data_IF_214931214421
#
_entry.id   IF_214931214421
#
_cell.length_a   1.000
_cell.length_b   1.000
_cell.length_c   1.000
_cell.angle_alpha   90.00
_cell.angle_beta   90.00
_cell.angle_gamma   90.00
#
_symmetry.space_group_name_H-M   'P 1'
#
loop_
_entity.id
_entity.type
_entity.pdbx_description
1 polymer ?
#
# COMPACT_ATOMS: atom_id res chain seq x y z
N UNK A 1 -17.75 -27.82 24.03
CA UNK A 1 -18.65 -28.32 23.49
C UNK A 1 -19.50 -29.23 24.56
N UNK A 2 -18.62 -30.40 24.82
CA UNK A 2 -19.02 -31.75 25.25
C UNK A 2 -20.27 -31.31 26.90
N UNK A 3 -19.45 -30.17 27.68
CA UNK A 3 -20.24 -29.75 28.74
C UNK A 3 -21.72 -28.30 28.30
N UNK A 4 -21.83 -28.45 27.35
CA UNK A 4 -22.91 -27.92 26.84
C UNK A 4 -23.60 -28.95 26.46
N UNK A 5 -23.39 -30.04 25.21
CA UNK A 5 -23.93 -31.09 24.67
C UNK A 5 -25.16 -31.78 25.46
N UNK A 6 -24.37 -32.32 27.06
CA UNK A 6 -24.84 -32.91 28.44
C UNK A 6 -25.79 -32.09 28.93
N UNK A 7 -25.95 -30.73 28.90
CA UNK A 7 -26.96 -29.60 29.31
C UNK A 7 -28.24 -29.81 28.28
N UNK A 8 -27.96 -30.34 27.21
CA UNK A 8 -29.35 -30.09 25.92
C UNK A 8 -29.83 -31.69 25.33
N UNK A 9 -28.91 -32.63 25.85
CA UNK A 9 -29.54 -33.76 26.11
C UNK A 9 -29.33 -34.35 24.27
N UNK A 10 -28.49 -33.49 23.51
CA UNK A 10 -28.36 -33.94 21.82
C UNK A 10 -27.30 -34.49 21.80
N UNK A 11 -27.38 -36.12 21.46
CA UNK A 11 -26.24 -35.95 20.99
C UNK A 11 -25.10 -35.70 19.77
N UNK A 12 -23.62 -35.50 20.17
CA UNK A 12 -22.79 -34.36 19.29
C UNK A 12 -22.39 -35.63 18.16
N UNK A 13 -23.01 -35.20 16.98
CA UNK A 13 -22.05 -35.81 15.59
C UNK A 13 -21.23 -35.70 15.61
N UNK A 14 -20.26 -37.11 15.03
CA UNK A 14 -18.78 -36.59 15.45
C UNK A 14 -18.00 -35.92 13.86
N UNK A 15 -18.76 -35.93 13.25
CA UNK A 15 -18.47 -35.33 11.86
C UNK A 15 -18.34 -33.43 12.37
N UNK A 16 -18.93 -33.11 13.36
CA UNK A 16 -19.27 -32.04 13.85
C UNK A 16 -18.13 -31.68 14.76
N UNK A 17 -16.88 -32.52 15.59
CA UNK A 17 -15.99 -32.36 16.06
C UNK A 17 -14.68 -31.46 15.22
N UNK A 18 -14.05 -30.32 15.96
CA UNK A 18 -13.18 -29.61 15.55
C UNK A 18 -11.69 -30.61 15.25
N UNK A 19 -11.44 -30.60 14.13
CA UNK A 19 -9.97 -31.06 13.75
C UNK A 19 -8.67 -30.33 14.75
N UNK A 20 -7.71 -31.50 14.77
CA UNK A 20 -6.31 -30.21 15.73
C UNK A 20 -5.27 -30.52 14.05
N UNK A 21 -5.01 -29.30 13.91
CA UNK A 21 -3.75 -28.73 12.84
C UNK A 21 -2.89 -28.81 13.69
N UNK A 22 -1.85 -29.21 13.26
CA UNK A 22 -0.62 -29.18 13.94
C UNK A 22 0.35 -28.92 11.98
N UNK A 23 1.63 -27.68 12.32
CA UNK A 23 2.33 -27.40 11.77
C UNK A 23 3.91 -27.89 12.18
N UNK A 24 4.70 -28.46 11.05
CA UNK A 24 5.86 -28.80 11.85
C UNK A 24 6.55 -28.31 10.37
N UNK A 25 7.73 -27.55 10.85
CA UNK A 25 8.64 -27.38 9.50
C UNK A 25 9.37 -28.66 9.21
N UNK A 26 9.56 -29.49 9.85
CA UNK A 26 9.77 -30.64 9.27
C UNK A 26 9.32 -31.93 9.69
N UNK A 27 9.23 -33.35 8.72
CA UNK A 27 8.96 -34.38 9.45
C UNK A 27 9.52 -35.60 8.84
N UNK A 28 10.36 -36.80 9.78
CA UNK A 28 10.45 -37.61 8.94
C UNK A 28 10.04 -39.22 8.49
N UNK A 29 10.31 -39.22 7.36
CA UNK A 29 9.15 -40.43 7.00
C UNK A 29 9.17 -42.13 8.49
N UNK A 30 9.95 -42.03 8.40
CA UNK A 30 9.53 -43.13 10.36
C UNK A 30 8.52 -42.44 11.17
N UNK A 31 9.31 -41.19 11.33
CA UNK A 31 7.66 -40.52 12.44
C UNK A 31 6.41 -40.71 12.05
N UNK A 32 6.13 -40.21 10.73
CA UNK A 32 5.47 -40.28 10.05
C UNK A 32 4.54 -41.28 10.39
N UNK A 33 5.25 -42.43 9.35
CA UNK A 33 4.94 -44.06 9.30
C UNK A 33 4.51 -44.42 11.18
N UNK A 34 5.30 -43.46 12.01
CA UNK A 34 5.24 -44.24 13.82
C UNK A 34 3.92 -43.75 14.38
N UNK A 35 3.40 -42.27 14.03
CA UNK A 35 1.87 -42.13 14.38
C UNK A 35 0.75 -42.68 12.98
N UNK A 36 1.07 -43.51 12.53
CA UNK A 36 0.16 -44.09 11.48
C UNK A 36 -0.63 -42.80 10.59
N UNK A 37 0.41 -41.58 10.15
CA UNK A 37 0.22 -40.86 9.51
C UNK A 37 0.12 -40.97 8.14
N UNK A 38 -1.04 -40.95 7.12
CA UNK A 38 -1.04 -41.24 5.57
C UNK A 38 -1.51 -40.16 4.94
N UNK A 39 -0.74 -39.84 3.56
CA UNK A 39 -0.60 -39.11 2.91
C UNK A 39 -2.27 -39.21 2.05
N UNK A 40 -2.68 -37.94 1.81
CA UNK A 40 -4.15 -38.24 0.64
C UNK A 40 -4.12 -37.04 -0.40
N UNK A 41 -2.78 -37.55 -1.17
CA UNK A 41 -2.57 -36.63 -2.58
C UNK A 41 -3.25 -36.66 -3.38
N UNK A 42 -4.75 -37.31 -3.08
CA UNK A 42 -5.92 -37.37 -4.67
C UNK A 42 -7.13 -36.40 -3.99
N UNK A 43 -6.92 -36.29 -2.42
CA UNK A 43 -8.08 -34.97 -2.00
C UNK A 43 -7.15 -33.52 -1.62
N UNK A 44 -5.83 -33.69 -1.71
CA UNK A 44 -5.18 -32.90 -0.89
C UNK A 44 -3.75 -32.58 -1.39
N UNK A 45 -2.93 -31.08 -0.61
CA UNK A 45 -1.77 -31.06 -1.25
C UNK A 45 -0.53 -32.10 -0.80
N UNK A 46 0.28 -32.10 -1.48
CA UNK A 46 1.33 -32.89 -0.63
C UNK A 46 2.31 -32.15 0.47
N UNK A 47 2.66 -32.80 1.50
CA UNK A 47 3.26 -32.22 2.77
C UNK A 47 1.90 -32.69 3.49
N UNK A 48 0.31 -33.00 3.25
CA UNK A 48 -0.52 -33.06 4.47
C UNK A 48 -0.75 -34.76 4.53
N UNK A 49 -0.54 -34.97 5.85
CA UNK A 49 -1.09 -36.36 6.20
C UNK A 49 -1.89 -36.57 7.31
N UNK A 50 -2.99 -37.14 7.50
CA UNK A 50 -3.67 -37.39 8.65
C UNK A 50 -3.59 -38.50 9.28
N UNK A 51 -3.80 -38.30 11.00
CA UNK A 51 -3.86 -39.63 11.66
C UNK A 51 -5.16 -40.26 11.49
N UNK A 52 -5.06 -41.61 12.41
CA UNK A 52 -6.09 -42.25 12.42
C UNK A 52 -7.22 -41.70 13.06
N UNK A 53 -8.51 -42.25 12.01
CA UNK A 53 -9.61 -41.37 12.10
C UNK A 53 -10.19 -40.78 13.67
N UNK A 54 -10.04 -41.76 14.88
CA UNK A 54 -10.03 -41.16 16.38
C UNK A 54 -9.41 -40.04 16.87
N UNK A 55 -8.15 -39.93 16.11
CA UNK A 55 -7.76 -38.69 16.62
C UNK A 55 -7.64 -37.17 16.12
N UNK A 56 -8.37 -37.47 14.96
CA UNK A 56 -8.88 -36.56 14.31
C UNK A 56 -7.71 -35.19 14.52
N UNK A 57 -7.02 -35.47 13.94
CA UNK A 57 -5.40 -34.55 13.65
C UNK A 57 -4.72 -34.63 12.25
N UNK A 58 -4.94 -33.70 11.89
CA UNK A 58 -3.95 -33.46 10.39
C UNK A 58 -2.67 -32.97 11.07
N UNK A 59 -1.50 -33.43 10.05
CA UNK A 59 -0.14 -32.70 9.90
C UNK A 59 0.26 -32.20 9.10
N UNK A 60 0.69 -30.90 9.10
CA UNK A 60 1.02 -30.05 7.77
C UNK A 60 2.96 -30.15 7.79
N UNK A 61 3.55 -30.92 7.11
CA UNK A 61 4.56 -30.49 6.93
C UNK A 61 5.28 -30.16 6.06
N UNK A 62 6.08 -28.79 6.63
CA UNK A 62 6.01 -27.39 5.73
C UNK A 62 7.22 -27.73 4.32
N UNK A 63 7.97 -28.20 4.42
CA UNK A 63 9.54 -28.59 3.59
C UNK A 63 8.78 -29.40 2.38
N UNK A 64 7.70 -30.12 2.47
CA UNK A 64 7.38 -30.69 1.82
C UNK A 64 6.29 -30.26 1.07
N UNK A 65 5.31 -29.27 1.47
CA UNK A 65 4.44 -27.97 0.62
C UNK A 65 4.86 -27.92 -0.93
N UNK A 66 4.26 -28.27 -2.03
CA UNK A 66 4.18 -27.97 -3.40
C UNK A 66 4.86 -26.01 -3.40
N UNK A 67 5.99 -25.43 -3.86
CA UNK A 67 5.85 -24.13 -4.22
C UNK A 67 4.96 -23.39 -4.75
N UNK A 68 3.86 -23.47 -4.53
CA UNK A 68 2.94 -22.27 -4.97
C UNK A 68 2.34 -21.24 -3.90
N UNK A 69 1.28 -20.31 -4.76
CA UNK A 69 0.94 -18.77 -3.78
C UNK A 69 -0.04 -19.74 -2.59
N UNK A 70 -0.66 -20.26 -3.08
CA UNK A 70 -1.79 -20.54 -1.52
C UNK A 70 -0.61 -21.50 -0.40
N UNK A 71 0.27 -22.51 -0.84
CA UNK A 71 1.16 -21.91 0.32
C UNK A 71 2.29 -21.32 1.17
N UNK A 72 2.42 -20.56 0.69
CA UNK A 72 3.49 -19.37 0.43
C UNK A 72 3.90 -19.01 2.32
N UNK A 73 2.03 -18.45 2.69
CA UNK A 73 2.28 -18.27 3.73
C UNK A 73 2.33 -19.58 4.87
N UNK A 74 2.71 -20.90 4.69
CA UNK A 74 3.14 -21.69 5.68
C UNK A 74 4.17 -22.37 5.11
N UNK A 75 4.79 -22.23 4.04
CA UNK A 75 6.34 -21.93 3.83
C UNK A 75 7.36 -20.55 4.67
N UNK A 76 6.91 -20.00 5.03
CA UNK A 76 7.09 -18.03 5.52
C UNK A 76 7.43 -18.93 7.25
N UNK A 77 6.30 -19.53 7.57
CA UNK A 77 6.55 -20.26 9.36
C UNK A 77 7.62 -21.48 9.06
N UNK A 78 8.08 -22.06 7.71
CA UNK A 78 9.10 -23.22 7.57
C UNK A 78 10.68 -22.51 8.18
N UNK A 79 11.60 -23.40 7.71
CA UNK A 79 12.58 -23.13 8.19
C UNK A 79 13.68 -23.40 7.34
N UNK A 80 15.29 -22.80 7.48
CA UNK A 80 16.17 -22.67 6.50
C UNK A 80 15.71 -22.81 5.13
N UNK A 81 16.15 -23.21 4.07
CA UNK A 81 16.06 -22.84 2.47
C UNK A 81 14.94 -22.41 2.20
N UNK A 82 13.69 -23.04 3.23
CA UNK A 82 12.19 -23.13 2.85
C UNK A 82 11.84 -21.98 3.09
N UNK A 83 12.30 -21.00 4.31
CA UNK A 83 11.47 -19.62 4.28
C UNK A 83 12.34 -19.11 3.73
N UNK A 84 13.68 -18.76 3.51
CA UNK A 84 14.39 -18.29 2.79
C UNK A 84 13.63 -17.72 1.24
N UNK A 85 13.40 -18.90 0.52
CA UNK A 85 12.65 -19.00 -0.84
C UNK A 85 11.16 -18.10 -0.50
N UNK A 86 10.57 -18.56 0.47
CA UNK A 86 9.46 -18.12 0.68
C UNK A 86 8.87 -16.86 1.03
N UNK A 87 10.45 -15.72 1.75
CA UNK A 87 10.92 -14.38 1.32
C UNK A 87 10.97 -14.09 0.38
N UNK A 88 12.02 -14.41 -0.50
CA UNK A 88 12.39 -14.18 -2.02
C UNK A 88 11.39 -14.37 -3.02
N UNK A 89 10.08 -14.89 -3.17
CA UNK A 89 8.75 -15.23 -3.55
C UNK A 89 7.98 -13.62 -2.87
N UNK A 90 7.87 -13.44 -1.84
CA UNK A 90 7.17 -12.49 -1.42
C UNK A 90 7.69 -11.14 -1.44
N UNK A 91 8.69 -11.22 -1.65
CA UNK A 91 9.80 -9.61 -1.67
C UNK A 91 10.03 -9.52 -3.63
N UNK A 92 9.39 -10.62 -4.54
CA UNK A 92 9.07 -11.08 -5.75
C UNK A 92 7.51 -10.45 -6.07
N UNK A 93 6.43 -10.30 -5.44
CA UNK A 93 5.09 -10.44 -5.63
C UNK A 93 5.04 -9.02 -5.94
N UNK A 94 3.89 -8.44 -6.73
CA UNK A 94 3.99 -6.81 -6.93
C UNK A 94 3.34 -6.38 -5.51
N UNK A 95 3.59 -4.90 -5.64
CA UNK A 95 3.34 -3.95 -4.86
C UNK A 95 1.78 -4.04 -4.50
N UNK A 96 1.27 -4.28 -5.81
CA UNK A 96 -0.40 -3.89 -5.00
C UNK A 96 -1.13 -5.45 -4.49
N UNK A 97 -0.33 -6.52 -4.31
CA UNK A 97 -0.47 -7.59 -3.85
C UNK A 97 -1.18 -7.56 -2.39
N UNK A 98 -2.45 -8.18 -1.87
CA UNK A 98 -2.98 -8.19 -0.58
C UNK A 98 -2.24 -8.95 0.31
N UNK A 99 -1.54 -10.25 -0.45
CA UNK A 99 -0.74 -10.98 0.21
C UNK A 99 0.52 -10.54 0.61
N UNK A 100 1.00 -10.15 -0.02
CA UNK A 100 2.27 -9.00 0.28
C UNK A 100 1.94 -8.21 1.61
N UNK A 101 1.22 -7.17 1.18
CA UNK A 101 0.72 -6.28 2.20
C UNK A 101 0.46 -7.20 3.19
N UNK A 102 -0.27 -7.83 4.02
CA UNK A 102 -0.82 -9.05 5.15
C UNK A 102 0.66 -8.89 5.28
N UNK A 103 1.75 -10.22 4.82
CA UNK A 103 2.52 -10.57 5.11
C UNK A 103 3.79 -9.65 5.87
N UNK A 104 3.96 -8.73 5.40
CA UNK A 104 4.72 -7.47 5.90
C UNK A 104 4.31 -6.86 6.79
N UNK A 105 2.85 -6.96 7.45
CA UNK A 105 2.27 -6.38 8.62
C UNK A 105 2.37 -7.22 9.61
N UNK A 106 1.79 -8.38 8.80
CA UNK A 106 2.59 -9.80 10.23
C UNK A 106 3.33 -9.51 10.59
N UNK A 107 4.33 -9.74 10.19
CA UNK A 107 5.55 -9.69 10.24
C UNK A 107 6.15 -8.39 11.21
N UNK A 108 5.73 -7.48 10.90
CA UNK A 108 5.85 -6.06 11.76
C UNK A 108 5.64 -6.73 12.83
N UNK A 109 4.52 -6.80 12.98
CA UNK A 109 3.62 -7.17 14.81
C UNK A 109 4.95 -8.51 15.46
N UNK A 110 4.95 -9.15 14.45
CA UNK A 110 6.13 -10.54 15.11
C UNK A 110 7.73 -9.44 15.72
N UNK A 111 8.02 -8.80 14.78
CA UNK A 111 9.11 -7.87 15.16
C UNK A 111 9.09 -6.74 16.28
N UNK A 112 7.58 -6.51 16.47
CA UNK A 112 7.45 -5.30 17.61
C UNK A 112 7.69 -6.21 19.00
N UNK A 113 6.41 -7.22 18.75
CA UNK A 113 6.26 -8.65 19.55
C UNK A 113 7.63 -8.99 20.06
N UNK A 114 8.54 -8.97 19.52
CA UNK A 114 10.42 -10.03 19.71
C UNK A 114 10.79 -8.71 20.24
N UNK A 115 10.35 -7.48 20.14
CA UNK A 115 11.58 -6.31 20.48
C UNK A 115 10.52 -6.38 21.93
N UNK A 116 9.85 -6.01 22.31
CA UNK A 116 9.07 -5.71 23.61
C UNK A 116 9.61 -6.85 24.45
N UNK A 117 9.23 -8.17 23.78
CA UNK A 117 10.05 -9.51 24.84
C UNK A 117 11.53 -9.65 24.84
N UNK A 118 12.13 -8.87 25.21
CA UNK A 118 13.73 -8.78 25.22
C UNK A 118 14.42 -9.75 25.89
N UNK A 119 13.64 -10.59 26.68
CA UNK A 119 14.22 -12.06 26.98
C UNK A 119 14.10 -13.33 26.68
N UNK A 120 13.81 -13.12 24.56
CA UNK A 120 13.77 -14.33 23.86
C UNK A 120 14.81 -14.07 23.02
N UNK A 121 15.63 -14.87 23.41
CA UNK A 121 17.27 -15.01 22.29
C UNK A 121 16.63 -15.37 21.05
N UNK A 122 16.08 -14.35 20.13
CA UNK A 122 16.25 -14.42 19.02
C UNK A 122 17.00 -15.24 17.88
N UNK A 123 16.65 -16.53 17.39
CA UNK A 123 17.43 -17.21 16.91
C UNK A 123 17.68 -16.42 15.32
N UNK A 124 18.71 -17.09 14.90
CA UNK A 124 19.86 -16.93 13.49
C UNK A 124 18.70 -16.53 12.36
N UNK A 125 17.82 -17.47 12.46
CA UNK A 125 16.59 -17.63 11.25
C UNK A 125 15.66 -16.05 11.55
N UNK A 126 15.42 -15.95 12.81
CA UNK A 126 14.13 -14.92 12.77
C UNK A 126 14.78 -13.95 12.79
N UNK A 127 15.97 -13.67 12.51
CA UNK A 127 16.79 -12.47 12.85
C UNK A 127 16.73 -11.86 11.53
N UNK A 128 17.45 -13.08 10.35
CA UNK A 128 17.14 -13.42 8.93
C UNK A 128 16.11 -12.97 8.47
N UNK A 129 14.81 -13.11 8.80
CA UNK A 129 13.54 -13.34 8.40
C UNK A 129 13.13 -11.91 8.69
N UNK A 130 13.43 -11.07 9.76
CA UNK A 130 13.18 -9.65 10.29
C UNK A 130 14.40 -8.75 9.13
N UNK A 131 15.63 -9.04 9.22
CA UNK A 131 16.49 -8.28 8.09
C UNK A 131 16.09 -8.43 6.78
N UNK A 132 15.76 -9.01 6.49
CA UNK A 132 15.05 -9.27 4.84
C UNK A 132 14.02 -8.17 4.59
N UNK A 133 13.01 -9.08 5.59
CA UNK A 133 11.95 -8.27 5.34
C UNK A 133 11.70 -6.46 5.73
N UNK A 134 11.86 -6.43 7.03
CA UNK A 134 11.94 -4.87 7.69
C UNK A 134 12.42 -3.14 6.30
N UNK A 135 12.99 -3.98 5.54
CA UNK A 135 13.20 -2.41 4.30
C UNK A 135 11.91 -2.45 3.51
N UNK A 136 11.34 -3.34 3.27
CA UNK A 136 10.17 -3.47 2.26
C UNK A 136 9.14 -2.95 2.82
N UNK A 137 8.80 -3.39 4.31
CA UNK A 137 7.82 -2.64 5.62
C UNK A 137 8.04 -0.95 5.25
N UNK A 138 9.47 -0.81 5.78
CA UNK A 138 9.42 0.77 6.07
C UNK A 138 9.39 1.25 4.33
N UNK A 139 9.51 0.78 3.22
CA UNK A 139 9.35 1.52 2.40
C UNK A 139 7.78 1.58 2.08
N UNK A 140 6.98 0.73 2.51
CA UNK A 140 5.66 0.76 2.29
C UNK A 140 5.05 1.73 3.03
N UNK A 141 5.69 1.88 4.57
CA UNK A 141 4.89 2.88 5.40
C UNK A 141 5.21 4.45 5.10
N UNK A 142 6.78 4.29 4.28
CA UNK A 142 6.99 6.00 3.49
C UNK A 142 6.34 6.63 2.81
N UNK A 143 5.82 5.36 1.72
CA UNK A 143 4.66 5.56 0.65
C UNK A 143 3.63 6.08 0.93
N UNK A 144 3.03 5.20 2.21
CA UNK A 144 1.40 5.31 2.87
C UNK A 144 1.81 6.60 3.36
N UNK A 145 2.47 6.87 4.07
CA UNK A 145 3.03 8.42 4.79
C UNK A 145 2.52 9.53 4.00
N UNK A 146 3.32 9.40 3.15
CA UNK A 146 3.39 9.99 1.51
C UNK A 146 2.37 10.61 1.01
N UNK A 147 1.58 9.33 1.01
CA UNK A 147 -0.08 9.69 0.02
C UNK A 147 -0.76 10.21 1.10
N UNK A 148 -0.53 9.33 2.90
CA UNK A 148 -1.41 10.22 3.67
C UNK A 148 -1.22 12.13 4.12
N UNK A 149 0.04 12.15 3.88
CA UNK A 149 0.14 13.53 3.67
C UNK A 149 -0.32 14.39 2.46
N UNK A 150 -0.17 13.73 1.20
CA UNK A 150 -0.71 14.45 -0.39
C UNK A 150 -2.56 14.64 0.08
N UNK A 151 -3.40 13.16 0.54
CA UNK A 151 -4.24 13.37 0.51
C UNK A 151 -5.02 14.00 1.61
N UNK A 152 -4.38 14.50 2.90
CA UNK A 152 -5.00 15.57 4.05
C UNK A 152 -4.62 16.93 2.89
N UNK A 153 -3.22 17.36 2.39
CA UNK A 153 -3.26 18.58 1.59
C UNK A 153 -4.09 18.56 0.51
N UNK A 154 -4.82 17.77 0.23
CA UNK A 154 -5.54 18.02 -1.01
C UNK A 154 -7.13 18.14 -0.78
N UNK A 155 -7.20 17.44 0.72
CA UNK A 155 -8.47 17.58 1.54
C UNK A 155 -8.57 19.46 2.29
N UNK A 156 -7.18 19.94 2.53
CA UNK A 156 -7.07 21.26 2.73
C UNK A 156 -7.43 22.09 1.70
N UNK A 157 -6.86 21.83 0.88
CA UNK A 157 -7.07 22.61 -0.11
C UNK A 157 -8.33 22.66 -1.18
N UNK A 158 -9.22 21.58 -1.24
CA UNK A 158 -10.39 21.76 -1.19
C UNK A 158 -11.30 22.39 -0.29
N UNK A 159 -10.79 22.02 1.40
CA UNK A 159 -12.37 22.58 2.02
C UNK A 159 -11.92 23.98 1.66
N UNK A 160 -10.55 24.76 1.75
CA UNK A 160 -10.29 26.20 1.67
C UNK A 160 -11.23 26.60 0.50
N UNK A 161 -10.63 26.14 -0.43
CA UNK A 161 -11.44 26.53 -2.37
C UNK A 161 -12.97 27.11 -1.92
N UNK A 162 -13.45 25.65 -1.08
CA UNK A 162 -14.92 25.58 -1.38
C UNK A 162 -15.19 26.50 -0.14
N UNK A 163 -14.69 26.73 0.39
CA UNK A 163 -15.29 27.92 1.62
C UNK A 163 -15.00 29.12 1.10
N UNK A 164 -14.12 29.25 0.40
CA UNK A 164 -13.91 31.05 0.17
C UNK A 164 -13.96 31.22 -1.48
N UNK A 165 -14.39 30.61 -2.13
CA UNK A 165 -14.99 30.37 -3.30
C UNK A 165 -16.57 30.12 -3.58
N UNK A 166 -16.82 29.24 -3.18
CA UNK A 166 -18.26 28.24 -3.32
C UNK A 166 -18.02 27.41 -3.65
N UNK A 167 -18.69 26.90 -5.25
CA UNK A 167 -18.62 25.90 -5.18
C UNK A 167 -17.07 25.46 -6.40
N UNK A 168 -16.82 24.69 -6.04
CA UNK A 168 -15.14 24.13 -6.81
C UNK A 168 -15.97 23.99 -9.13
N UNK A 169 -15.04 24.98 -9.61
CA UNK A 169 -15.34 24.74 -11.12
C UNK A 169 -14.50 23.09 -11.19
N UNK A 170 -14.42 22.73 -12.29
CA UNK A 170 -14.08 21.59 -13.28
C UNK A 170 -12.23 22.02 -12.98
N UNK A 171 -12.00 23.04 -13.53
CA UNK A 171 -10.75 23.79 -13.77
C UNK A 171 -10.12 23.80 -12.44
N UNK A 172 -10.31 24.39 -11.21
CA UNK A 172 -10.33 24.08 -9.97
C UNK A 172 -10.29 23.22 -9.47
N UNK A 173 -10.63 22.14 -9.31
CA UNK A 173 -10.43 20.60 -8.97
C UNK A 173 -9.47 20.19 -9.72
N UNK A 174 -9.13 20.41 -11.30
CA UNK A 174 -7.97 20.33 -11.75
C UNK A 174 -6.72 20.36 -11.31
N UNK A 175 -6.60 22.16 -10.77
CA UNK A 175 -5.59 22.44 -9.99
C UNK A 175 -5.02 22.40 -8.70
N UNK A 176 -6.19 21.30 -8.06
CA UNK A 176 -5.83 21.08 -6.99
C UNK A 176 -5.00 19.62 -6.78
N UNK A 177 -4.72 18.52 -7.82
CA UNK A 177 -3.52 17.95 -7.80
C UNK A 177 -2.29 18.52 -8.34
N UNK A 178 -2.20 18.99 -9.01
CA UNK A 178 -0.90 19.73 -8.81
C UNK A 178 -0.02 20.52 -7.50
N UNK A 179 -1.24 21.29 -6.92
CA UNK A 179 -1.05 21.68 -5.67
C UNK A 179 -0.74 20.61 -4.59
N UNK A 180 -1.65 19.86 -4.26
CA UNK A 180 -1.52 18.74 -3.10
C UNK A 180 0.12 18.25 -3.50
N UNK A 181 0.94 18.05 -4.60
CA UNK A 181 2.37 18.01 -4.57
C UNK A 181 3.36 18.79 -3.93
N UNK A 182 3.23 19.86 -3.71
CA UNK A 182 3.91 20.82 -3.19
C UNK A 182 4.40 20.86 -1.89
N UNK A 183 5.37 20.80 -1.76
CA UNK A 183 5.96 21.06 0.13
C UNK A 183 4.99 22.12 0.57
N UNK A 184 5.14 21.94 2.33
CA UNK A 184 4.36 22.67 2.98
C UNK A 184 4.56 24.04 3.10
N UNK A 185 5.81 24.18 2.85
CA UNK A 185 6.34 25.71 2.84
C UNK A 185 5.92 26.37 1.73
N UNK A 186 6.07 25.97 0.47
CA UNK A 186 5.45 26.88 -0.58
C UNK A 186 3.95 26.77 -0.29
N UNK A 187 3.06 26.21 -0.21
CA UNK A 187 1.71 25.78 0.12
C UNK A 187 1.19 26.90 0.83
N UNK A 188 2.09 27.16 1.93
CA UNK A 188 0.99 27.58 3.22
C UNK A 188 0.68 29.24 2.34
N UNK A 189 1.92 29.99 2.19
CA UNK A 189 1.52 31.51 1.73
C UNK A 189 0.43 31.59 0.16
N UNK A 190 0.78 30.62 -0.69
CA UNK A 190 0.14 30.21 -1.53
C UNK A 190 -1.37 30.24 -0.74
N UNK A 191 -2.07 29.35 0.00
CA UNK A 191 -3.35 29.05 0.44
C UNK A 191 -3.60 30.56 1.30
N UNK A 192 -2.98 30.73 1.64
CA UNK A 192 -3.13 32.38 2.68
C UNK A 192 -3.43 33.62 1.37
N UNK A 193 -2.87 33.71 0.50
CA UNK A 193 -3.30 34.59 -0.91
C UNK A 193 -4.67 33.99 -1.27
N UNK A 194 -4.75 32.59 -1.65
CA UNK A 194 -5.88 32.42 -2.02
C UNK A 194 -7.43 32.58 -1.13
N UNK A 195 -6.91 32.44 0.45
CA UNK A 195 -7.69 33.17 0.99
C UNK A 195 -8.15 34.55 1.32
N UNK A 196 -7.10 35.33 0.62
CA UNK A 196 -7.75 36.90 0.54
C UNK A 196 -9.35 37.18 -0.38
N UNK A 197 -8.77 36.49 -1.31
CA UNK A 197 -10.00 36.28 -2.47
C UNK A 197 -11.23 36.53 -2.41
N UNK A 198 -12.19 37.70 -2.52
CA UNK A 198 -14.01 36.93 -2.97
C UNK A 198 -14.05 36.16 -3.59
N UNK A 199 -16.04 35.79 -2.83
CA UNK A 199 -16.46 35.07 -3.72
C UNK A 199 -16.90 35.29 -4.69
N UNK A 200 -16.47 35.79 -6.28
CA UNK A 200 -16.85 36.11 -7.18
C UNK A 200 -17.00 35.48 -8.57
N UNK A 201 -17.00 35.60 -9.69
CA UNK A 201 -16.33 35.16 -10.92
C UNK A 201 -15.01 35.28 -11.04
N UNK A 202 -14.84 36.62 -11.20
CA UNK A 202 -13.62 37.42 -10.82
C UNK A 202 -12.69 37.01 -10.36
N UNK A 203 -13.02 36.32 -8.67
CA UNK A 203 -12.06 35.87 -7.82
C UNK A 203 -11.83 34.88 -7.46
N UNK A 204 -12.36 33.46 -8.69
CA UNK A 204 -12.07 32.10 -9.00
C UNK A 204 -11.38 32.34 -10.30
N UNK A 205 -11.55 33.68 -11.22
CA UNK A 205 -10.97 33.59 -12.20
C UNK A 205 -9.34 34.13 -11.51
N UNK A 206 -9.04 35.14 -10.88
CA UNK A 206 -7.99 35.41 -10.28
C UNK A 206 -6.85 34.28 -9.57
N UNK A 207 -7.99 32.98 -8.64
CA UNK A 207 -7.63 32.39 -7.93
C UNK A 207 -6.74 31.18 -9.24
N UNK A 208 -7.67 30.67 -10.53
CA UNK A 208 -6.97 29.85 -11.52
C UNK A 208 -5.58 30.57 -11.63
N UNK A 209 -5.51 31.77 -12.35
CA UNK A 209 -4.47 32.16 -12.63
C UNK A 209 -3.52 32.40 -11.85
N UNK A 210 -3.86 32.73 -10.88
CA UNK A 210 -3.00 32.72 -9.45
C UNK A 210 -2.37 31.22 -9.57
N UNK A 211 -3.18 30.35 -9.23
CA UNK A 211 -2.76 28.85 -8.73
C UNK A 211 -1.57 28.65 -10.26
N UNK A 212 -1.82 28.90 -11.56
CA UNK A 212 -1.15 28.53 -12.82
C UNK A 212 0.34 28.84 -12.73
N UNK A 213 0.08 30.45 -12.81
CA UNK A 213 0.73 31.23 -12.27
C UNK A 213 2.08 30.85 -11.55
N UNK A 214 1.56 30.91 -10.08
CA UNK A 214 2.87 30.26 -9.28
C UNK A 214 3.61 29.03 -9.39
N UNK A 215 2.44 27.81 -9.82
CA UNK A 215 3.18 26.70 -10.28
C UNK A 215 4.40 26.87 -11.20
N UNK A 216 4.64 27.70 -12.89
CA UNK A 216 5.10 28.05 -12.97
C UNK A 216 6.45 28.29 -12.42
N UNK A 217 6.28 29.59 -11.65
CA UNK A 217 7.31 30.47 -10.85
C UNK A 217 7.97 29.07 -10.31
N UNK A 218 7.33 28.22 -9.81
CA UNK A 218 7.93 27.23 -8.55
C UNK A 218 8.84 26.57 -9.45
N UNK A 219 8.41 26.20 -10.38
CA UNK A 219 9.40 25.31 -11.28
C UNK A 219 10.57 25.98 -12.13
N UNK A 220 10.04 27.11 -12.93
CA UNK A 220 10.86 27.92 -13.55
C UNK A 220 11.63 28.94 -13.32
N UNK A 221 11.20 29.47 -11.65
CA UNK A 221 11.90 30.52 -10.66
C UNK A 221 10.91 31.74 -11.31
N UNK A 222 12.13 33.30 -12.01
CA UNK A 222 10.99 34.17 -12.45
C UNK A 222 10.59 34.05 -13.67
N UNK A 223 9.31 34.32 -13.60
CA UNK A 223 8.07 34.82 -14.84
C UNK A 223 8.72 35.49 -15.61
N UNK A 224 9.04 35.14 -16.56
CA UNK A 224 9.70 35.96 -18.39
C UNK A 224 7.81 36.39 -18.92
N UNK A 225 8.17 37.60 -19.47
CA UNK A 225 6.70 37.82 -19.84
C UNK A 225 6.02 36.30 -21.08
N UNK A 226 7.39 35.24 -21.49
CA UNK A 226 6.39 34.50 -22.09
C UNK A 226 6.33 32.95 -21.17
N UNK A 227 6.68 33.27 -19.99
CA UNK A 227 6.30 32.09 -19.10
C UNK A 227 4.70 32.70 -19.02
N UNK A 228 4.13 34.03 -17.98
CA UNK A 228 3.16 34.92 -17.89
C UNK A 228 2.04 34.60 -18.77
N UNK A 229 2.23 34.65 -20.40
CA UNK A 229 1.92 34.78 -21.70
C UNK A 229 0.95 33.57 -21.51
N UNK A 230 1.73 32.19 -20.75
CA UNK A 230 1.54 30.80 -21.39
C UNK A 230 0.36 30.39 -20.06
N UNK A 231 -0.64 31.50 -19.51
CA UNK A 231 -0.84 30.80 -18.11
C UNK A 231 -2.27 30.98 -18.91
N UNK A 232 -3.04 31.99 -19.76
CA UNK A 232 -4.26 32.14 -20.02
C UNK A 232 -4.78 30.71 -21.19
N UNK A 233 -3.54 30.22 -22.12
CA UNK A 233 -3.89 29.03 -22.90
C UNK A 233 -3.57 27.66 -22.04
N UNK A 234 -2.73 27.58 -20.86
CA UNK A 234 -2.87 26.77 -20.18
C UNK A 234 -4.41 25.79 -19.28
N UNK A 235 -4.92 27.84 -18.92
CA UNK A 235 -6.41 27.42 -18.32
C UNK A 235 -7.13 27.29 -19.72
N UNK A 236 -7.09 27.36 -20.54
CA UNK A 236 -8.16 26.94 -22.17
C UNK A 236 -8.34 25.67 -22.19
N UNK A 237 -7.24 24.91 -21.53
CA UNK A 237 -7.57 23.37 -21.47
C UNK A 237 -8.47 22.76 -21.21
N UNK A 238 -9.01 21.40 -21.59
CA UNK A 238 -9.79 20.70 -20.59
C UNK A 238 -8.88 20.42 -19.58
N UNK A 239 -9.93 20.33 -18.42
CA UNK A 239 -9.88 20.31 -17.02
C UNK A 239 -9.02 18.99 -17.01
N UNK A 240 -9.19 17.79 -17.69
CA UNK A 240 -7.83 16.66 -17.32
C UNK A 240 -6.81 16.50 -17.82
N UNK A 241 -6.94 17.26 -19.09
CA UNK A 241 -5.51 17.36 -19.75
C UNK A 241 -4.49 18.58 -18.78
N UNK A 242 -5.32 19.58 -18.48
CA UNK A 242 -4.58 20.27 -17.64
C UNK A 242 -4.25 20.12 -16.63
N UNK A 243 -4.89 19.28 -15.84
CA UNK A 243 -4.29 18.70 -14.51
C UNK A 243 -2.83 17.73 -14.91
N UNK A 244 -2.83 16.94 -15.83
CA UNK A 244 -1.99 16.06 -16.61
C UNK A 244 -0.69 16.86 -16.79
N UNK A 245 -1.12 17.59 -17.24
CA UNK A 245 0.27 18.51 -17.58
C UNK A 245 0.98 19.24 -16.56
N UNK A 246 0.29 20.07 -16.00
CA UNK A 246 0.78 20.88 -14.73
C UNK A 246 1.30 19.56 -14.05
N UNK A 247 0.63 18.36 -13.49
CA UNK A 247 1.79 17.62 -12.67
C UNK A 247 2.87 16.90 -13.28
N UNK A 248 2.72 17.10 -15.02
CA UNK A 248 4.13 16.88 -15.52
C UNK A 248 5.28 17.79 -15.87
N UNK A 249 4.73 18.92 -15.40
CA UNK A 249 5.42 20.28 -15.55
C UNK A 249 7.14 20.32 -14.70
N UNK A 250 7.11 19.69 -13.85
CA UNK A 250 8.62 19.01 -12.98
C UNK A 250 9.20 18.34 -14.12
N UNK A 251 8.79 17.72 -15.10
CA UNK A 251 9.64 16.86 -16.03
C UNK A 251 9.45 17.92 -17.18
N UNK A 252 9.04 18.76 -17.84
CA UNK A 252 9.29 19.64 -18.78
C UNK A 252 10.05 20.40 -18.36
N UNK A 253 11.19 20.77 -19.97
CA UNK A 253 12.20 21.82 -19.97
C UNK A 253 11.14 23.26 -20.32
N UNK A 254 11.66 24.32 -20.36
CA UNK A 254 11.05 25.74 -20.63
C UNK A 254 11.18 25.86 -22.18
N UNK A 255 11.99 25.28 -23.05
CA UNK A 255 11.84 25.27 -24.56
C UNK A 255 10.55 24.56 -24.90
N UNK A 256 10.35 23.30 -24.28
CA UNK A 256 9.42 22.33 -24.40
C UNK A 256 7.54 22.92 -24.09
N UNK A 257 7.83 23.56 -22.99
CA UNK A 257 6.78 24.20 -22.68
C UNK A 257 6.06 25.55 -23.66
N UNK A 258 7.32 26.04 -24.08
CA UNK A 258 7.06 27.41 -25.02
C UNK A 258 6.54 26.74 -26.30
N UNK A 259 7.12 25.81 -26.91
CA UNK A 259 7.39 25.10 -28.06
C UNK A 259 5.51 24.57 -27.96
N UNK A 260 4.98 23.89 -27.31
CA UNK A 260 3.64 23.24 -27.12
C UNK A 260 2.39 24.48 -27.58
N UNK A 261 3.17 25.77 -26.23
CA UNK A 261 1.88 26.61 -26.85
C UNK A 261 2.84 28.14 -27.80
N UNK A 262 2.81 27.83 -28.81
CA UNK A 262 3.44 28.91 -29.53
C UNK A 262 2.46 30.15 -29.34
N UNK A 263 3.17 31.15 -28.93
CA UNK A 263 2.34 32.37 -29.01
C UNK A 263 2.37 33.09 -30.01
N UNK A 264 1.09 33.36 -31.04
CA UNK A 264 0.91 34.20 -31.62
C UNK A 264 1.60 35.01 -31.65
N UNK A 265 2.77 35.23 -32.18
CA UNK A 265 3.58 36.93 -32.54
C UNK A 265 2.40 37.77 -32.76
N UNK A 266 2.59 38.88 -32.38
CA UNK A 266 1.32 40.21 -32.83
C UNK A 266 1.11 40.48 -34.44
#
# INVERSE_FOLDING_TARGET
MARRARRESTSINDSKLPQLWILTPTASTRLLAGFGAVSNEQNWLSGLYFLPEYLKTALVVIHQLPRTPETLWLRLLGKGTVQQQAIEEITALPEDSQMRQSALELLYDLQANLQANQNQKLDTEERALIMALAPLYRQQLDAARQQGIQQGQRLIIENLLQTRLGLLTSTLTALITPLSTLPPQQLTPFLLQLSQLENSESGIQQAQHFIVENLLKIRFGELDPQLTALVTPLLALPPQKLSQYLSQLSQLSREQLIAQFPQASP
#
